data_IF_800751231442
#
_entry.id   IF_800751231442
#
_cell.length_a   1.000
_cell.length_b   1.000
_cell.length_c   1.000
_cell.angle_alpha   90.00
_cell.angle_beta   90.00
_cell.angle_gamma   90.00
#
_symmetry.space_group_name_H-M   'P 1'
#
loop_
_entity.id
_entity.type
_entity.pdbx_description
1 polymer ?
#
# COMPACT_ATOMS: atom_id res chain seq x y z
N UNK A 1 5.10 -19.43 21.33
CA UNK A 1 4.95 -18.63 19.73
C UNK A 1 5.47 -17.47 20.02
N UNK A 2 6.20 -17.20 19.60
CA UNK A 2 6.62 -15.25 19.86
C UNK A 2 6.04 -14.51 19.35
N UNK A 3 5.55 -13.78 20.74
CA UNK A 3 4.48 -12.11 19.82
C UNK A 3 5.38 -11.54 18.63
N UNK A 4 4.43 -11.80 17.81
CA UNK A 4 4.11 -10.98 16.14
C UNK A 4 4.57 -9.97 16.70
N UNK A 5 5.81 -9.06 17.12
CA UNK A 5 5.49 -7.66 16.23
C UNK A 5 4.70 -7.31 15.31
N UNK A 6 3.95 -6.33 15.39
CA UNK A 6 3.19 -5.43 14.33
C UNK A 6 3.71 -5.48 13.38
N UNK A 7 3.47 -5.75 11.93
CA UNK A 7 4.66 -6.05 10.56
C UNK A 7 5.14 -4.62 10.31
N UNK A 8 5.94 -4.31 9.69
CA UNK A 8 6.46 -3.15 9.01
C UNK A 8 5.73 -2.49 8.00
N UNK A 9 5.03 -1.74 7.94
CA UNK A 9 4.60 -0.95 6.85
C UNK A 9 5.09 0.13 6.14
N UNK A 10 5.17 -0.32 5.12
CA UNK A 10 5.36 1.04 3.65
C UNK A 10 4.02 1.67 3.14
N UNK A 11 3.14 2.97 3.58
CA UNK A 11 2.32 3.40 2.81
C UNK A 11 3.01 3.97 1.16
N UNK A 12 2.46 3.75 0.21
CA UNK A 12 2.59 4.68 -0.89
C UNK A 12 1.37 4.68 -1.38
N UNK A 13 1.29 6.39 -1.79
CA UNK A 13 -0.49 7.13 -1.93
C UNK A 13 -0.27 7.66 -3.18
N UNK A 14 -1.12 8.17 -3.14
CA UNK A 14 -1.43 9.23 -4.73
C UNK A 14 -1.14 8.57 -6.32
N UNK A 15 -0.36 7.41 -6.18
CA UNK A 15 0.26 7.14 -7.63
C UNK A 15 -0.73 6.64 -8.25
N UNK A 16 -0.30 6.20 -9.88
CA UNK A 16 -0.75 5.57 -10.98
C UNK A 16 -0.86 3.91 -10.70
N UNK A 17 -1.37 3.42 -10.92
CA UNK A 17 -1.30 1.19 -10.35
C UNK A 17 -1.50 0.73 -11.51
N UNK A 18 -0.83 -0.04 -12.15
CA UNK A 18 -1.55 -0.93 -12.84
C UNK A 18 -1.21 -2.74 -11.94
N UNK A 19 -2.33 -3.15 -12.00
CA UNK A 19 -2.07 -4.63 -10.53
C UNK A 19 -1.74 -5.54 -11.92
N UNK A 20 -2.11 -5.82 -13.22
CA UNK A 20 -1.69 -6.84 -13.68
C UNK A 20 -2.40 -7.98 -13.09
N UNK A 21 -3.59 -8.22 -12.71
CA UNK A 21 -4.38 -9.25 -12.53
C UNK A 21 -5.15 -9.80 -13.41
N UNK A 22 -6.31 -10.35 -13.40
CA UNK A 22 -6.67 -10.87 -14.40
C UNK A 22 -7.92 -10.11 -15.11
N UNK A 23 -7.87 -9.11 -14.49
CA UNK A 23 -9.01 -7.77 -15.14
C UNK A 23 -8.39 -6.69 -15.64
N UNK A 24 -6.76 -6.58 -15.43
CA UNK A 24 -6.18 -5.58 -15.92
C UNK A 24 -6.36 -4.58 -15.28
N UNK A 25 -7.03 -4.32 -14.41
CA UNK A 25 -7.52 -3.61 -12.80
C UNK A 25 -6.01 -2.27 -12.96
N UNK A 26 -7.01 -1.09 -13.22
CA UNK A 26 -5.93 0.10 -13.29
C UNK A 26 -6.38 1.27 -12.20
N UNK A 27 -5.62 2.19 -11.28
CA UNK A 27 -6.27 3.02 -10.76
C UNK A 27 -5.35 3.93 -11.10
N UNK A 28 -5.87 5.54 -11.56
CA UNK A 28 -5.46 6.28 -11.73
C UNK A 28 -4.60 7.51 -11.04
N UNK A 29 -5.42 6.97 -9.48
CA UNK A 29 -4.93 7.52 -8.19
C UNK A 29 -5.21 6.27 -6.97
N UNK A 30 -4.04 5.73 -6.68
CA UNK A 30 -4.94 4.94 -5.64
C UNK A 30 -3.27 4.54 -4.50
N UNK A 31 -3.36 3.76 -3.85
CA UNK A 31 -2.62 3.23 -2.71
C UNK A 31 -1.82 1.82 -2.93
N UNK A 32 -1.20 1.69 -2.11
CA UNK A 32 -0.23 0.10 -1.78
C UNK A 32 -0.05 0.48 -0.39
N UNK A 33 -0.56 -0.72 -0.02
CA UNK A 33 0.32 -1.33 1.53
C UNK A 33 1.27 -2.06 1.23
N UNK A 34 2.61 -2.22 1.80
CA UNK A 34 3.68 -3.10 2.19
C UNK A 34 3.59 -3.45 3.47
N UNK A 35 3.22 -5.05 3.48
CA UNK A 35 3.23 -5.20 4.97
C UNK A 35 4.35 -6.04 5.13
N UNK A 36 5.90 -5.77 5.51
CA UNK A 36 7.29 -6.21 5.00
C UNK A 36 7.68 -6.21 3.66
N UNK A 37 7.70 -7.78 3.64
CA UNK A 37 7.70 -8.11 1.88
C UNK A 37 6.60 -8.69 1.14
N UNK A 38 5.58 -8.02 1.56
CA UNK A 38 4.22 -8.78 0.94
C UNK A 38 3.06 -7.55 0.86
N UNK A 39 2.91 -7.49 -0.41
CA UNK A 39 1.58 -6.78 -0.57
C UNK A 39 0.25 -6.74 0.36
N UNK A 40 0.05 -5.80 1.66
CA UNK A 40 -1.18 -6.13 2.47
C UNK A 40 -2.04 -5.70 1.49
N UNK A 41 -2.38 -4.46 1.27
CA UNK A 41 -3.72 -3.99 0.25
C UNK A 41 -3.04 -2.78 -0.62
N UNK A 42 -3.63 -3.03 -1.59
CA UNK A 42 -4.16 -1.90 -3.07
C UNK A 42 -5.51 -1.45 -2.77
N UNK A 43 -5.64 -0.34 -3.90
CA UNK A 43 -6.99 0.35 -3.70
C UNK A 43 -6.78 1.40 -4.56
N UNK A 44 -7.83 2.33 -4.96
CA UNK A 44 -8.22 3.59 -5.13
C UNK A 44 -8.30 4.56 -4.17
N UNK A 45 -7.55 5.94 -4.62
CA UNK A 45 -7.66 6.74 -3.61
C UNK A 45 -6.74 6.98 -2.25
N UNK A 46 -6.58 7.99 -1.56
CA UNK A 46 -5.69 7.38 -0.38
C UNK A 46 -5.46 6.39 0.18
N UNK A 47 -4.58 5.73 1.19
CA UNK A 47 -4.53 5.08 1.68
C UNK A 47 -5.48 4.69 3.01
N UNK A 48 -5.90 3.67 4.20
CA UNK A 48 -6.88 3.80 5.05
C UNK A 48 -5.83 4.29 6.18
N UNK A 49 -6.87 5.27 7.00
CA UNK A 49 -6.03 6.35 8.03
C UNK A 49 -6.00 4.85 9.44
N UNK A 50 -5.30 5.19 10.36
CA UNK A 50 -5.35 4.34 11.83
C UNK A 50 -4.34 2.88 11.23
N UNK A 51 -3.72 2.65 10.33
CA UNK A 51 -2.75 1.70 10.24
C UNK A 51 -1.92 1.86 11.21
N UNK A 52 -1.46 0.90 11.97
CA UNK A 52 -0.43 0.41 12.68
C UNK A 52 0.74 -0.19 12.41
N UNK A 53 2.14 0.70 12.95
CA UNK A 53 3.15 0.15 12.27
C UNK A 53 3.92 0.35 11.01
N UNK A 54 3.41 1.53 10.72
CA UNK A 54 3.64 2.61 9.45
C UNK A 54 4.98 3.01 9.58
N UNK A 55 5.91 2.32 9.11
CA UNK A 55 7.13 2.87 9.25
C UNK A 55 7.78 4.25 8.26
N UNK A 56 7.32 3.84 7.30
CA UNK A 56 6.92 5.05 5.90
C UNK A 56 6.05 5.31 5.31
N UNK A 57 5.68 6.46 4.85
CA UNK A 57 4.49 6.61 3.99
C UNK A 57 5.05 7.67 2.77
N UNK A 58 4.96 7.33 1.55
CA UNK A 58 5.55 8.10 0.47
C UNK A 58 4.09 8.68 -0.65
N UNK A 59 4.39 10.10 -0.50
CA UNK A 59 2.93 10.99 -1.32
C UNK A 59 4.14 10.60 -2.94
N UNK A 60 3.90 9.87 -4.22
CA UNK A 60 4.25 9.44 -5.06
C UNK A 60 3.21 9.68 -6.09
N UNK A 61 2.47 11.08 -5.85
CA UNK A 61 2.22 11.99 -7.57
C UNK A 61 3.41 12.72 -7.87
N UNK A 62 2.63 12.38 -9.31
CA UNK A 62 4.04 12.23 -10.76
C UNK A 62 4.74 10.97 -10.92
N UNK A 63 4.76 10.23 -10.06
CA UNK A 63 5.97 9.32 -10.53
C UNK A 63 5.19 7.71 -11.02
#
# INVERSE_FOLDING_TARGET
MAASADPQRIVIENCSIATVDAHDTEYASGYIVVADNRIESVGAGKAPEGLTGVVRRIDATGH
#
